data_IF_557106402376
#
_entry.id   IF_557106402376
#
_cell.length_a   1.000
_cell.length_b   1.000
_cell.length_c   1.000
_cell.angle_alpha   90.00
_cell.angle_beta   90.00
_cell.angle_gamma   90.00
#
_symmetry.space_group_name_H-M   'P 1'
#
loop_
_entity.id
_entity.type
_entity.pdbx_description
1 polymer ?
#
# COMPACT_ATOMS: atom_id res chain seq x y z
N UNK A 1 13.28 10.60 -19.18
CA UNK A 1 12.30 11.28 -17.98
C UNK A 1 13.59 11.33 -16.75
N UNK A 2 13.79 12.55 -16.03
CA UNK A 2 14.49 12.70 -14.83
C UNK A 2 14.68 11.84 -13.99
N UNK A 3 15.33 10.42 -13.69
CA UNK A 3 15.22 10.27 -12.29
C UNK A 3 14.56 10.25 -11.11
N UNK A 4 14.73 11.58 -10.55
CA UNK A 4 14.00 12.44 -10.09
C UNK A 4 12.83 12.79 -9.79
N UNK A 5 12.18 12.82 -11.09
CA UNK A 5 10.89 12.66 -11.10
C UNK A 5 10.02 11.40 -11.35
N UNK A 6 10.96 10.62 -11.85
CA UNK A 6 10.51 8.95 -11.95
C UNK A 6 10.59 8.82 -10.45
N UNK A 7 11.40 9.29 -9.47
CA UNK A 7 10.86 8.36 -8.30
C UNK A 7 9.84 9.13 -7.47
N UNK A 8 9.69 10.44 -7.91
CA UNK A 8 8.57 11.54 -7.13
C UNK A 8 7.65 10.73 -7.94
N UNK A 9 7.01 10.88 -9.28
CA UNK A 9 5.76 10.01 -9.43
C UNK A 9 5.29 8.65 -9.09
N UNK A 10 6.56 7.73 -9.02
CA UNK A 10 6.73 6.71 -8.32
C UNK A 10 5.68 6.80 -6.97
N UNK A 11 6.67 7.37 -5.97
CA UNK A 11 5.85 7.99 -4.67
C UNK A 11 4.60 8.27 -4.84
N UNK A 12 3.96 9.22 -5.57
CA UNK A 12 2.84 9.62 -5.67
C UNK A 12 1.95 8.06 -6.09
N UNK A 13 2.19 7.45 -6.74
CA UNK A 13 1.26 6.46 -7.15
C UNK A 13 1.44 5.53 -5.99
N UNK A 14 2.01 5.67 -5.65
CA UNK A 14 1.73 4.05 -4.16
C UNK A 14 1.38 5.03 -3.08
N UNK A 15 1.52 6.25 -2.85
CA UNK A 15 0.24 6.87 -1.99
C UNK A 15 -0.55 6.82 -2.43
N UNK A 16 -1.23 7.35 -3.91
CA UNK A 16 -2.81 6.75 -4.42
C UNK A 16 -2.97 5.39 -4.08
N UNK A 17 -2.47 4.19 -4.38
CA UNK A 17 -2.22 2.66 -4.04
C UNK A 17 -3.00 2.52 -2.71
N UNK A 18 -1.95 3.12 -1.55
CA UNK A 18 -2.35 2.29 -0.16
C UNK A 18 -3.58 3.65 0.29
N UNK A 19 -3.97 5.02 0.14
CA UNK A 19 -5.67 4.84 0.02
C UNK A 19 -6.90 4.58 -0.65
N UNK A 20 -6.42 4.12 -2.17
CA UNK A 20 -7.46 3.31 -2.20
C UNK A 20 -7.72 1.75 -1.81
N UNK A 21 -6.24 0.98 -1.26
CA UNK A 21 -6.69 -0.01 -0.70
C UNK A 21 -7.15 0.23 0.57
N UNK A 22 -7.16 1.16 1.28
CA UNK A 22 -8.01 1.46 2.31
C UNK A 22 -9.01 1.94 2.13
N UNK A 23 -9.64 2.38 1.11
CA UNK A 23 -10.97 2.62 0.51
C UNK A 23 -11.52 1.37 0.44
N UNK A 24 -10.63 0.21 -0.32
CA UNK A 24 -11.17 -0.82 -0.79
C UNK A 24 -11.56 -1.81 0.46
N UNK A 25 -10.41 -1.69 1.74
CA UNK A 25 -10.70 -2.66 2.45
C UNK A 25 -11.24 -1.93 3.90
N UNK A 26 -12.04 -0.78 3.73
CA UNK A 26 -12.87 -0.36 4.97
C UNK A 26 -13.77 0.83 4.52
N UNK A 27 -14.07 1.18 3.45
CA UNK A 27 -15.61 1.96 3.18
C UNK A 27 -16.38 1.21 3.47
N UNK A 28 -16.54 -0.26 3.92
CA UNK A 28 -17.62 -1.21 3.51
C UNK A 28 -18.08 -1.32 5.42
N UNK A 29 -17.24 -0.51 6.31
CA UNK A 29 -17.13 -0.39 7.59
C UNK A 29 -17.54 0.79 8.22
N UNK A 30 -17.85 1.80 7.39
CA UNK A 30 -18.32 3.00 7.95
C UNK A 30 -19.61 2.99 8.22
N UNK A 31 -20.33 4.21 9.19
CA UNK A 31 -21.24 4.50 9.43
C UNK A 31 -22.40 4.28 8.23
N UNK A 32 -22.11 4.45 7.00
CA UNK A 32 -22.84 4.69 5.65
C UNK A 32 -23.28 3.06 5.49
N UNK A 33 -22.53 2.44 5.73
CA UNK A 33 -22.54 0.78 4.96
C UNK A 33 -22.88 0.10 5.96
N UNK A 34 -23.17 0.54 7.51
CA UNK A 34 -23.56 -0.31 8.25
C UNK A 34 -24.58 -1.13 7.96
N UNK A 35 -26.08 -0.48 7.31
CA UNK A 35 -27.08 -1.76 7.28
C UNK A 35 -27.11 -1.89 5.78
N UNK A 36 -26.77 -1.78 5.40
CA UNK A 36 -26.01 -1.89 3.81
C UNK A 36 -26.18 -3.46 3.51
N UNK A 37 -26.54 -4.18 2.56
CA UNK A 37 -26.60 -5.27 2.45
C UNK A 37 -25.29 -6.06 1.41
N UNK A 38 -24.79 -7.12 1.43
CA UNK A 38 -23.51 -7.74 1.04
C UNK A 38 -23.22 -7.02 -0.72
N UNK A 39 -24.22 -6.90 -1.39
CA UNK A 39 -23.97 -6.41 -2.91
C UNK A 39 -23.28 -5.35 -2.68
N UNK A 40 -24.06 -3.90 -2.01
CA UNK A 40 -23.19 -2.96 -1.71
C UNK A 40 -22.16 -2.58 -1.33
N UNK A 41 -21.79 -3.59 -0.26
CA UNK A 41 -20.46 -3.61 0.07
C UNK A 41 -19.21 -4.59 -0.95
N UNK A 42 -19.76 -5.05 -1.33
CA UNK A 42 -18.58 -5.67 -2.36
C UNK A 42 -18.54 -5.03 -3.58
N UNK A 43 -20.03 -4.08 -3.95
CA UNK A 43 -19.73 -3.36 -5.82
C UNK A 43 -18.51 -2.60 -4.89
N UNK A 44 -18.60 -1.33 -3.58
CA UNK A 44 -17.66 -0.52 -2.98
C UNK A 44 -16.23 -0.88 -3.05
N UNK A 45 -15.96 -2.34 -2.33
CA UNK A 45 -14.86 -2.83 -2.20
C UNK A 45 -13.89 -2.79 -3.46
N UNK A 46 -14.63 -3.79 -4.35
CA UNK A 46 -14.71 -3.88 -6.31
C UNK A 46 -14.34 -2.61 -6.75
N UNK A 47 -14.85 -1.92 -6.48
CA UNK A 47 -14.67 0.09 -7.65
C UNK A 47 -13.52 0.34 -6.48
N UNK A 48 -13.63 0.12 -5.54
CA UNK A 48 -11.90 0.97 -5.17
C UNK A 48 -11.03 0.01 -5.64
N UNK A 49 -10.71 -0.78 -5.40
CA UNK A 49 -9.75 -2.18 -5.77
C UNK A 49 -9.79 -2.15 -7.76
N UNK A 50 -10.21 -1.83 -8.05
CA UNK A 50 -10.65 -1.76 -9.90
C UNK A 50 -9.43 -0.06 -10.16
N UNK A 51 -9.85 0.71 -9.05
CA UNK A 51 -8.96 2.05 -9.11
C UNK A 51 -7.77 1.50 -8.82
N UNK A 52 -7.20 1.06 -7.57
CA UNK A 52 -6.14 0.56 -7.01
C UNK A 52 -5.21 0.13 -8.28
N UNK A 53 -6.01 -1.25 -8.86
CA UNK A 53 -5.07 -1.99 -9.70
C UNK A 53 -4.67 -0.75 -11.17
N UNK A 54 -5.24 0.41 -11.51
CA UNK A 54 -4.77 1.20 -12.36
C UNK A 54 -3.63 1.90 -12.20
N UNK A 55 -3.54 1.70 -10.75
CA UNK A 55 -2.11 2.56 -10.45
C UNK A 55 -1.27 1.67 -10.02
N UNK A 56 -1.47 0.86 -9.07
CA UNK A 56 -0.55 -0.48 -9.28
C UNK A 56 -0.08 -1.23 -10.35
N UNK A 57 -0.21 -1.10 -11.43
CA UNK A 57 0.62 -1.36 -12.99
C UNK A 57 1.51 -0.72 -13.07
N UNK A 58 1.22 0.63 -13.20
CA UNK A 58 2.53 1.65 -13.49
C UNK A 58 2.92 1.91 -12.48
N UNK A 59 2.87 1.68 -11.17
CA UNK A 59 3.62 1.71 -10.22
C UNK A 59 4.81 1.01 -10.19
N UNK A 60 4.71 -0.47 -10.24
CA UNK A 60 5.46 -1.30 -10.43
C UNK A 60 6.49 -1.68 -11.63
N UNK A 61 5.60 -1.09 -12.76
CA UNK A 61 6.63 -0.82 -13.79
C UNK A 61 7.74 -0.17 -13.92
N UNK A 62 7.13 1.04 -12.92
CA UNK A 62 8.44 2.21 -13.01
C UNK A 62 9.17 1.82 -12.00
N UNK A 63 9.10 1.36 -10.98
CA UNK A 63 9.70 1.13 -9.56
C UNK A 63 10.72 -0.03 -9.89
N UNK A 64 10.44 -0.72 -10.80
CA UNK A 64 11.01 -2.09 -11.31
C UNK A 64 12.42 -1.34 -12.66
N UNK A 65 12.66 0.27 -12.76
CA UNK A 65 13.27 0.80 -13.69
C UNK A 65 15.03 1.17 -12.58
N UNK A 66 14.35 1.18 -11.18
CA UNK A 66 15.43 1.83 -10.45
C UNK A 66 15.95 0.47 -8.82
N UNK A 67 14.44 -0.26 -8.72
CA UNK A 67 14.78 -0.77 -7.46
C UNK A 67 14.91 -2.28 -8.14
N UNK A 68 15.22 -3.48 -7.40
CA UNK A 68 14.83 -5.06 -7.90
C UNK A 68 13.54 -5.16 -7.48
N UNK A 69 13.37 -6.57 -7.95
CA UNK A 69 11.59 -6.84 -7.23
C UNK A 69 11.35 -7.61 -6.68
N UNK A 70 12.87 -7.76 -5.87
CA UNK A 70 12.41 -8.10 -4.16
C UNK A 70 12.32 -6.81 -3.00
N UNK A 71 13.10 -5.63 -3.55
CA UNK A 71 12.70 -4.13 -3.16
C UNK A 71 11.53 -3.52 -3.36
N UNK A 72 10.76 -4.01 -4.98
CA UNK A 72 9.39 -3.29 -4.52
C UNK A 72 8.70 -3.79 -4.40
N UNK A 73 8.28 -5.32 -4.54
CA UNK A 73 7.50 -5.81 -3.53
C UNK A 73 7.85 -6.08 -1.93
N UNK A 74 8.63 -5.73 -1.41
CA UNK A 74 9.08 -4.82 -0.29
C UNK A 74 8.29 -4.01 -0.17
N UNK A 75 9.00 -2.43 -0.92
CA UNK A 75 8.26 -1.49 -0.88
C UNK A 75 6.64 -0.84 -0.65
N UNK A 76 5.68 -1.93 -0.94
CA UNK A 76 4.36 -1.78 -0.80
C UNK A 76 3.98 -2.26 0.60
N UNK A 77 4.44 -3.22 0.69
CA UNK A 77 4.13 -3.50 2.35
C UNK A 77 4.47 -1.67 3.46
N UNK A 78 5.72 -1.27 2.78
CA UNK A 78 5.47 0.15 3.36
C UNK A 78 4.95 0.85 3.29
N UNK A 79 4.59 1.14 2.32
CA UNK A 79 3.26 2.06 1.38
C UNK A 79 1.89 1.30 2.23
N UNK A 80 1.54 0.34 2.76
CA UNK A 80 0.26 -0.23 3.47
C UNK A 80 0.61 0.01 5.00
N UNK A 81 1.22 -0.54 5.42
CA UNK A 81 1.85 0.59 7.06
C UNK A 81 2.07 2.13 6.67
N UNK A 82 2.53 2.64 6.12
CA UNK A 82 1.92 4.00 6.08
C UNK A 82 0.70 4.77 5.99
N UNK A 83 -0.10 4.10 4.88
CA UNK A 83 -1.56 4.26 4.85
C UNK A 83 -1.94 3.99 5.99
N UNK A 84 -2.21 2.55 6.58
CA UNK A 84 -2.73 1.46 7.58
C UNK A 84 -2.45 2.74 9.22
N UNK A 85 -1.11 3.10 8.84
CA UNK A 85 -0.94 4.32 9.81
C UNK A 85 -1.73 5.71 10.37
N UNK A 86 -2.13 6.51 8.81
CA UNK A 86 -2.91 6.77 8.67
C UNK A 86 -4.20 6.85 8.95
N UNK A 87 -4.80 5.31 8.99
CA UNK A 87 -6.38 5.07 8.36
C UNK A 87 -6.53 5.09 10.06
N UNK A 88 -5.77 4.37 10.47
CA UNK A 88 -5.65 3.99 11.84
C UNK A 88 -5.93 5.60 12.81
N UNK A 89 -5.06 6.42 12.86
CA UNK A 89 -4.99 7.52 13.77
C UNK A 89 -6.00 8.08 13.15
N UNK A 90 -6.56 8.87 11.92
CA UNK A 90 -7.11 9.64 11.34
C UNK A 90 -8.72 9.14 11.26
N UNK A 91 -8.87 7.89 10.73
CA UNK A 91 -10.17 7.29 9.90
C UNK A 91 -10.56 6.41 11.33
N UNK A 92 -10.13 5.46 11.39
CA UNK A 92 -11.16 4.43 11.47
C UNK A 92 -10.65 4.28 13.32
N UNK A 93 -9.82 5.19 14.06
CA UNK A 93 -9.35 5.21 15.58
C UNK A 93 -9.08 4.52 16.32
N UNK A 94 -8.18 3.50 15.21
CA UNK A 94 -7.76 2.22 16.11
C UNK A 94 -5.88 2.11 16.76
N UNK A 95 -6.06 1.36 17.63
CA UNK A 95 -4.56 1.65 18.11
C UNK A 95 -3.59 0.76 16.62
N UNK A 96 -2.42 1.17 16.75
CA UNK A 96 -1.41 0.19 15.96
C UNK A 96 -0.92 -0.54 16.80
N UNK A 97 -0.19 -1.54 16.90
CA UNK A 97 -0.24 -2.45 17.67
C UNK A 97 1.62 -2.48 17.36
N UNK A 98 2.26 -2.75 18.52
CA UNK A 98 3.75 -3.43 18.92
C UNK A 98 3.93 -4.30 17.45
N UNK A 99 3.69 -5.17 17.38
CA UNK A 99 3.55 -5.80 16.74
C UNK A 99 3.64 -5.73 15.04
N UNK A 100 2.76 -4.52 14.89
CA UNK A 100 2.89 -3.86 13.16
C UNK A 100 4.04 -3.27 13.16
N UNK A 101 4.61 -2.33 14.45
CA UNK A 101 5.96 -1.93 14.18
C UNK A 101 7.04 -2.55 14.15
N UNK A 102 7.15 -4.22 14.58
CA UNK A 102 8.25 -4.97 14.81
C UNK A 102 8.46 -5.54 13.57
N UNK A 103 7.19 -5.96 12.41
CA UNK A 103 6.87 -5.90 11.47
C UNK A 103 7.57 -4.89 10.42
N UNK A 104 7.30 -3.89 10.41
CA UNK A 104 8.26 -2.76 9.97
C UNK A 104 9.56 -3.14 9.84
N UNK A 105 10.49 -3.56 11.39
CA UNK A 105 11.73 -3.17 11.17
C UNK A 105 12.10 -4.50 10.71
N UNK A 106 11.46 -5.91 10.24
CA UNK A 106 11.95 -6.79 9.80
C UNK A 106 11.78 -6.34 8.02
N UNK A 107 11.25 -6.09 7.86
CA UNK A 107 10.66 -5.22 6.48
C UNK A 107 11.70 -4.49 5.80
N UNK A 108 12.01 -3.71 6.57
CA UNK A 108 13.24 -2.52 6.87
C UNK A 108 15.07 -3.72 6.25
N UNK A 109 15.08 -4.31 7.61
CA UNK A 109 15.81 -5.16 7.26
C UNK A 109 15.66 -6.39 6.01
N UNK A 110 14.92 -6.82 6.04
CA UNK A 110 14.68 -7.35 4.18
C UNK A 110 15.08 -6.46 3.27
N UNK A 111 14.36 -5.79 3.46
CA UNK A 111 14.72 -4.88 1.91
C UNK A 111 16.69 -3.93 2.06
N UNK A 112 17.35 -3.77 3.21
CA UNK A 112 18.64 -3.64 3.32
C UNK A 112 19.26 -5.07 2.81
N UNK A 113 18.95 -6.35 3.35
CA UNK A 113 19.79 -7.41 2.94
C UNK A 113 19.05 -7.64 1.66
N UNK A 114 18.08 -7.38 0.66
CA UNK A 114 17.98 -7.66 -0.56
C UNK A 114 18.52 -6.69 -1.39
N UNK A 115 19.89 -6.04 -0.91
CA UNK A 115 20.79 -5.41 -1.75
C UNK A 115 22.10 -6.31 -1.83
N UNK A 116 22.22 -7.47 -1.22
CA UNK A 116 23.26 -8.62 -1.10
C UNK A 116 22.71 -9.47 -1.73
N UNK A 117 23.21 -9.71 -2.39
CA UNK A 117 23.10 -11.49 -3.23
C UNK A 117 24.12 -12.33 -2.65
N UNK A 118 23.10 -12.59 -1.42
CA UNK A 118 23.68 -13.99 -0.60
C UNK A 118 23.12 -15.11 -0.87
N UNK A 119 22.29 -15.14 -2.19
CA UNK A 119 22.03 -16.65 -3.36
C UNK A 119 22.14 -16.25 -4.34
N UNK A 120 22.75 -15.66 -5.34
CA UNK A 120 23.09 -15.91 -6.96
C UNK A 120 22.17 -16.42 -7.61
#
# INVERSE_FOLDING_TARGET
>A
MNIIYTVILWLILNIIIGLTMDFALFTQTTPDFKDAGIFPKLLSSEFWASIEWMFVIPANRIGNTFISAAQLSLSSYVFDFLAQLWSNSYWLKLPTTIDDYAGMILIFFGMYSSKYIIFG
#
